data_IF_739519182632
#
_entry.id   IF_739519182632
#
_cell.length_a   1.000
_cell.length_b   1.000
_cell.length_c   1.000
_cell.angle_alpha   90.00
_cell.angle_beta   90.00
_cell.angle_gamma   90.00
#
_symmetry.space_group_name_H-M   'P 1'
#
loop_
_entity.id
_entity.type
_entity.pdbx_description
1 polymer ?
#
# COMPACT_ATOMS: atom_id res chain seq x y z
N UNK A 1 17.54 -3.67 -7.64
CA UNK A 1 18.36 -2.98 -6.48
C UNK A 1 17.93 -3.36 -5.22
N UNK A 2 18.46 -4.39 -4.47
CA UNK A 2 18.50 -5.03 -3.24
C UNK A 2 18.62 -3.82 -2.22
N UNK A 3 17.49 -3.19 -1.81
CA UNK A 3 17.92 -2.32 -0.57
C UNK A 3 17.79 -3.20 0.30
N UNK A 4 18.81 -3.34 1.14
CA UNK A 4 18.84 -3.88 2.75
C UNK A 4 17.71 -3.15 3.45
N UNK A 5 16.81 -3.56 4.45
CA UNK A 5 16.04 -3.09 5.06
C UNK A 5 16.60 -1.44 5.84
N UNK A 6 17.78 -1.93 6.28
CA UNK A 6 18.69 -0.12 6.52
C UNK A 6 18.69 0.72 5.80
N UNK A 7 18.83 0.73 4.78
CA UNK A 7 18.81 1.35 3.58
C UNK A 7 17.66 1.90 3.46
N UNK A 8 16.16 1.30 3.12
CA UNK A 8 14.77 2.05 3.23
C UNK A 8 14.38 2.55 5.23
N UNK A 9 15.02 2.73 6.12
CA UNK A 9 14.65 3.32 7.04
C UNK A 9 15.30 4.86 6.90
N UNK A 10 16.24 5.18 6.22
CA UNK A 10 16.72 6.39 5.94
C UNK A 10 16.18 7.35 4.34
N UNK A 11 15.50 6.64 3.28
CA UNK A 11 14.59 6.70 2.49
C UNK A 11 13.41 7.59 2.51
N UNK A 12 13.57 8.88 1.55
CA UNK A 12 12.02 9.08 1.38
C UNK A 12 11.61 8.68 -0.07
N UNK A 13 10.48 9.08 -0.03
CA UNK A 13 10.01 8.92 -1.66
C UNK A 13 8.67 9.71 -1.84
N UNK A 14 8.52 10.40 -3.13
CA UNK A 14 7.38 10.76 -3.62
C UNK A 14 7.42 10.78 -4.92
N UNK A 15 6.09 10.87 -5.30
CA UNK A 15 6.23 11.16 -6.87
C UNK A 15 5.18 12.64 -7.48
N UNK A 16 5.23 13.43 -6.99
CA UNK A 16 4.20 14.26 -7.51
C UNK A 16 3.72 14.09 -9.23
N UNK A 17 4.58 13.84 -10.04
CA UNK A 17 3.85 13.27 -11.50
C UNK A 17 2.80 12.92 -11.35
N UNK A 18 2.42 11.65 -10.87
CA UNK A 18 1.55 10.62 -10.13
C UNK A 18 -0.14 12.05 -9.71
N UNK A 19 0.13 12.94 -8.89
CA UNK A 19 -0.99 13.07 -8.68
C UNK A 19 -1.70 14.48 -10.52
N UNK A 20 -0.76 14.98 -10.94
CA UNK A 20 -1.10 15.36 -12.31
C UNK A 20 -1.60 14.88 -13.45
N UNK A 21 -1.38 13.66 -13.19
CA UNK A 21 -1.33 12.90 -14.12
C UNK A 21 -2.94 12.15 -14.39
N UNK A 22 -3.12 11.90 -13.12
CA UNK A 22 -4.24 11.24 -11.97
C UNK A 22 -5.79 12.53 -12.08
N UNK A 23 -5.18 13.51 -12.32
CA UNK A 23 -5.79 15.04 -11.81
C UNK A 23 -6.47 15.14 -10.23
N UNK A 24 -5.52 14.56 -9.47
CA UNK A 24 -5.84 14.04 -8.26
C UNK A 24 -5.05 14.45 -7.11
N UNK A 25 -6.11 14.52 -5.71
CA UNK A 25 -5.03 14.64 -4.14
C UNK A 25 -4.90 14.10 -3.31
N UNK A 26 -4.19 13.75 -2.18
CA UNK A 26 -3.52 12.82 -1.47
C UNK A 26 -5.26 12.94 -0.63
N UNK A 27 -6.31 11.86 -0.64
CA UNK A 27 -6.86 12.05 0.35
C UNK A 27 -7.16 10.12 0.60
N UNK A 28 -8.56 10.02 1.70
CA UNK A 28 -8.86 9.09 1.94
C UNK A 28 -8.83 7.23 1.21
N UNK A 29 -9.06 7.87 0.13
CA UNK A 29 -9.41 7.64 -1.45
C UNK A 29 -8.29 7.29 -2.20
N UNK A 30 -7.53 7.52 -2.09
CA UNK A 30 -6.46 7.64 -3.03
C UNK A 30 -4.94 7.66 -2.44
N UNK A 31 -4.71 7.33 -0.76
CA UNK A 31 -3.38 7.52 -0.27
C UNK A 31 -3.03 5.81 -0.04
N UNK A 32 -3.96 5.09 0.05
CA UNK A 32 -3.55 3.56 -0.48
C UNK A 32 -3.38 3.22 -2.39
N UNK A 33 -3.60 4.02 -2.77
CA UNK A 33 -3.31 3.87 -4.26
C UNK A 33 -2.23 4.40 -4.44
N UNK A 34 -1.92 5.38 -3.69
CA UNK A 34 -0.23 6.42 -4.06
C UNK A 34 0.73 5.65 -3.16
N UNK A 35 0.39 4.70 -2.44
CA UNK A 35 1.07 4.12 -1.86
C UNK A 35 1.54 3.17 -2.42
N UNK A 36 0.84 2.13 -3.04
CA UNK A 36 0.48 1.26 -3.89
C UNK A 36 1.32 1.11 -5.53
N UNK A 37 2.14 2.63 -5.70
CA UNK A 37 2.95 2.53 -7.14
C UNK A 37 3.84 1.70 -6.67
N UNK A 38 4.17 1.41 -8.28
CA UNK A 38 5.05 0.49 -8.75
C UNK A 38 6.80 0.74 -8.62
N UNK A 39 6.77 2.20 -8.61
CA UNK A 39 8.03 3.11 -8.18
C UNK A 39 7.84 3.56 -6.58
N UNK A 40 7.35 3.11 -5.81
CA UNK A 40 7.28 3.11 -4.60
C UNK A 40 8.15 1.96 -3.64
N UNK A 41 9.49 2.28 -3.39
CA UNK A 41 10.21 1.29 -2.49
C UNK A 41 10.07 0.58 -1.48
N UNK A 42 9.19 1.22 -1.08
CA UNK A 42 8.05 0.42 0.19
C UNK A 42 7.23 -0.44 0.04
N UNK A 43 6.54 -0.46 -1.30
CA UNK A 43 5.82 -0.99 -1.70
C UNK A 43 6.22 -2.26 -2.42
N UNK A 44 5.65 -3.65 -1.78
CA UNK A 44 5.85 -5.25 -1.50
C UNK A 44 5.27 -5.72 -3.73
N UNK A 45 5.65 -5.64 -4.19
CA UNK A 45 4.89 -6.18 -5.36
C UNK A 45 4.36 -7.51 -5.56
N UNK A 46 5.00 -8.46 -4.17
CA UNK A 46 4.15 -9.72 -3.84
C UNK A 46 3.39 -9.99 -3.17
N UNK A 47 2.68 -8.87 -2.34
CA UNK A 47 1.65 -8.08 -1.69
C UNK A 47 0.31 -8.98 -2.14
N UNK A 48 -0.91 -8.56 -1.03
CA UNK A 48 -2.09 -9.64 -1.70
C UNK A 48 -2.48 -8.48 -2.27
N UNK A 49 -2.48 -7.08 -2.30
CA UNK A 49 -2.88 -5.97 -2.72
C UNK A 49 -2.24 -5.81 -4.07
N UNK A 50 -1.35 -6.35 -4.51
CA UNK A 50 -0.75 -6.53 -5.94
C UNK A 50 -1.65 -7.32 -6.58
N UNK A 51 -1.72 -8.69 -6.25
CA UNK A 51 -2.18 -9.58 -6.44
C UNK A 51 -3.71 -9.69 -7.04
N UNK A 52 -4.31 -8.95 -5.89
CA UNK A 52 -6.20 -8.22 -6.03
C UNK A 52 -6.15 -7.78 -7.53
N UNK A 53 -5.21 -6.35 -7.36
CA UNK A 53 -5.04 -5.67 -8.28
C UNK A 53 -4.87 -6.26 -9.75
N UNK A 54 -3.58 -6.78 -10.13
CA UNK A 54 -3.28 -7.13 -10.83
C UNK A 54 -4.44 -8.32 -11.60
N UNK A 55 -4.79 -9.09 -10.88
CA UNK A 55 -5.74 -9.95 -11.11
C UNK A 55 -7.58 -9.68 -11.16
N UNK A 56 -7.26 -8.51 -10.82
CA UNK A 56 -8.95 -7.79 -10.38
C UNK A 56 -9.68 -8.76 -10.03
N UNK A 57 -9.77 -8.90 -8.97
CA UNK A 57 -10.00 -9.92 -7.88
C UNK A 57 -11.07 -9.08 -6.59
N UNK A 58 -12.12 -9.55 -6.68
CA UNK A 58 -13.04 -8.82 -5.26
C UNK A 58 -11.65 -8.54 -4.16
N UNK A 59 -12.02 -7.41 -3.48
CA UNK A 59 -11.68 -7.17 -1.80
C UNK A 59 -11.69 -7.87 -1.44
N UNK A 60 -12.86 -8.77 -0.91
CA UNK A 60 -13.56 -9.91 -0.03
C UNK A 60 -12.05 -11.51 -0.67
N UNK A 61 -11.46 -11.05 -1.50
CA UNK A 61 -10.89 -12.62 -1.98
C UNK A 61 -9.47 -12.34 -1.06
N UNK A 62 -9.04 -11.39 -0.04
CA UNK A 62 -8.20 -10.64 1.17
C UNK A 62 -8.54 -11.56 2.51
N UNK A 63 -9.83 -11.77 2.48
CA UNK A 63 -10.16 -12.26 4.06
C UNK A 63 -9.62 -13.93 3.57
N UNK A 64 -9.40 -14.42 3.06
CA UNK A 64 -9.41 -15.88 3.10
C UNK A 64 -7.62 -16.12 2.65
N UNK A 65 -7.19 -14.81 2.16
CA UNK A 65 -5.50 -14.85 1.56
C UNK A 65 -4.72 -14.45 2.95
N UNK A 66 -3.68 -15.47 3.01
CA UNK A 66 -2.34 -15.60 4.12
C UNK A 66 -1.64 -15.07 2.78
N UNK A 67 -0.58 -13.67 3.54
CA UNK A 67 0.35 -12.89 2.90
C UNK A 67 0.47 -11.39 3.41
N UNK A 68 1.47 -10.79 2.82
CA UNK A 68 1.42 -9.23 3.32
C UNK A 68 0.78 -8.31 2.77
N UNK A 69 -0.40 -7.63 3.37
CA UNK A 69 -0.98 -6.73 3.39
C UNK A 69 -1.01 -5.25 3.97
N UNK A 70 -1.03 -4.25 2.77
CA UNK A 70 -0.81 -2.81 3.07
C UNK A 70 -2.76 -2.24 3.52
N UNK A 71 -2.84 -1.40 4.34
CA UNK A 71 -3.91 -1.12 4.81
C UNK A 71 -4.03 0.11 5.10
N UNK A 72 -4.55 1.25 5.26
CA UNK A 72 -5.04 2.85 5.72
C UNK A 72 -5.70 2.67 6.83
N UNK A 73 -4.27 2.64 8.12
CA UNK A 73 -5.24 2.46 9.58
C UNK A 73 -5.49 4.29 9.99
N UNK A 74 -5.13 5.03 9.42
CA UNK A 74 -5.06 6.13 10.15
C UNK A 74 -5.32 6.83 9.16
N UNK A 75 -5.91 8.60 9.48
CA UNK A 75 -6.71 9.42 8.34
C UNK A 75 -6.75 11.16 9.35
N UNK A 76 -5.93 11.79 8.94
CA UNK A 76 -5.67 12.70 9.21
C UNK A 76 -5.57 14.07 8.00
N UNK A 77 -6.83 14.39 7.54
CA UNK A 77 -6.89 15.27 6.42
C UNK A 77 -6.23 16.78 6.44
N UNK A 78 -6.01 17.09 5.34
CA UNK A 78 -5.05 16.58 4.15
C UNK A 78 -3.72 15.95 4.79
N UNK A 79 -3.43 15.54 6.20
CA UNK A 79 -1.87 16.33 6.52
C UNK A 79 -1.32 15.25 6.12
N UNK A 80 -1.67 13.58 7.07
CA UNK A 80 -1.41 12.62 7.27
C UNK A 80 -2.16 11.32 7.15
N UNK A 81 -1.25 10.38 6.92
CA UNK A 81 -2.55 9.26 6.10
C UNK A 81 -0.92 8.12 6.88
N UNK A 82 -1.78 6.76 7.30
CA UNK A 82 -0.72 6.08 7.43
C UNK A 82 -1.26 4.45 7.30
N UNK A 83 -0.20 3.93 6.50
CA UNK A 83 -0.43 2.39 5.66
C UNK A 83 0.67 2.06 6.64
N UNK A 84 0.07 0.54 6.80
CA UNK A 84 0.37 -0.50 8.20
C UNK A 84 0.67 -1.56 6.76
N UNK A 85 2.24 -1.84 7.29
CA UNK A 85 2.49 -3.35 6.41
C UNK A 85 1.94 -4.36 7.57
N UNK A 86 1.28 -5.68 7.25
CA UNK A 86 0.75 -6.77 8.37
C UNK A 86 0.90 -7.75 7.68
N UNK A 87 1.58 -8.68 7.92
CA UNK A 87 1.33 -10.13 7.28
C UNK A 87 -0.39 -10.70 7.68
N UNK A 88 -1.05 -10.91 6.84
CA UNK A 88 -2.18 -11.80 7.48
C UNK A 88 -1.86 -12.89 7.87
N UNK A 89 -2.27 -13.96 8.29
CA UNK A 89 -2.58 -15.74 8.85
C UNK A 89 -3.28 -16.10 8.55
N UNK A 90 -4.16 -15.35 8.27
CA UNK A 90 -5.57 -16.03 7.85
C UNK A 90 -6.98 -15.52 8.09
N UNK A 91 -8.48 -16.07 7.93
CA UNK A 91 -9.40 -15.13 8.58
C UNK A 91 -9.52 -15.24 9.94
N UNK A 92 -8.28 -15.64 10.67
CA UNK A 92 -8.56 -15.60 12.34
C UNK A 92 -7.88 -14.83 12.93
N UNK A 93 -6.99 -13.75 12.19
CA UNK A 93 -6.75 -12.75 12.44
C UNK A 93 -7.41 -11.46 12.60
N UNK A 94 -8.15 -10.72 13.55
CA UNK A 94 -9.08 -9.68 13.69
C UNK A 94 -8.22 -8.48 13.76
N UNK A 95 -8.36 -7.12 12.55
CA UNK A 95 -8.11 -5.97 12.32
C UNK A 95 -7.87 -5.25 13.59
#
# INVERSE_FOLDING_TARGET
MDLSKESLLNLNWSDLSWFQHFNTELSEETALAYFCQIGNPFYDRSSLNEQIYTRNLPVEAMLNATGIEYALIHRQDPVLYIIRKHFREGPNECM
#
